data_IF_875488689410
#
_entry.id   IF_875488689410
#
_cell.length_a   1.000
_cell.length_b   1.000
_cell.length_c   1.000
_cell.angle_alpha   90.00
_cell.angle_beta   90.00
_cell.angle_gamma   90.00
#
_symmetry.space_group_name_H-M   'P 1'
#
loop_
_entity.id
_entity.type
_entity.pdbx_description
1 polymer ?
#
# COMPACT_ATOMS: atom_id res chain seq x y z
N UNK A 1 -8.87 -2.69 -11.42
CA UNK A 1 -9.34 -4.19 -10.92
C UNK A 1 -10.73 -4.23 -11.27
N UNK A 2 -11.80 -3.86 -10.86
CA UNK A 2 -13.15 -3.71 -11.23
C UNK A 2 -13.65 -4.02 -12.87
N UNK A 3 -13.26 -3.00 -13.43
CA UNK A 3 -13.54 -2.92 -15.12
C UNK A 3 -12.88 -3.92 -15.65
N UNK A 4 -11.85 -5.06 -15.47
CA UNK A 4 -11.02 -5.23 -16.25
C UNK A 4 -11.68 -7.17 -15.95
N UNK A 5 -12.07 -7.14 -14.62
CA UNK A 5 -13.06 -8.27 -14.28
C UNK A 5 -14.39 -8.16 -14.94
N UNK A 6 -15.11 -7.12 -14.97
CA UNK A 6 -16.06 -7.14 -15.66
C UNK A 6 -15.75 -7.70 -17.88
N UNK A 7 -14.97 -7.21 -18.11
CA UNK A 7 -14.87 -7.46 -19.41
C UNK A 7 -14.49 -8.84 -19.27
N UNK A 8 -14.07 -9.79 -18.68
CA UNK A 8 -14.38 -11.30 -18.45
C UNK A 8 -15.44 -12.02 -18.00
N UNK A 9 -16.54 -11.00 -18.28
CA UNK A 9 -17.94 -11.37 -17.70
C UNK A 9 -18.62 -11.22 -16.22
N UNK A 10 -17.65 -11.52 -15.68
CA UNK A 10 -17.70 -11.12 -13.94
C UNK A 10 -18.51 -10.22 -13.34
N UNK A 11 -19.24 -10.35 -13.27
CA UNK A 11 -20.30 -9.16 -12.56
C UNK A 11 -19.88 -8.86 -10.96
N UNK A 12 -19.21 -7.48 -11.01
CA UNK A 12 -18.86 -6.98 -9.71
C UNK A 12 -20.12 -6.40 -8.96
N UNK A 13 -19.84 -6.23 -7.62
CA UNK A 13 -20.80 -5.15 -6.97
C UNK A 13 -19.73 -4.97 -5.95
N UNK A 14 -19.93 -3.52 -5.95
CA UNK A 14 -18.93 -3.14 -4.38
C UNK A 14 -20.04 -3.05 -2.96
N UNK A 15 -19.69 -3.93 -2.30
CA UNK A 15 -20.21 -3.78 -0.88
C UNK A 15 -20.95 -2.45 -0.48
N UNK A 16 -22.15 -2.59 -0.01
CA UNK A 16 -23.21 -1.45 -0.06
C UNK A 16 -23.67 -1.87 1.60
N UNK A 17 -22.79 -1.37 2.70
CA UNK A 17 -23.21 -1.60 4.02
C UNK A 17 -25.02 -1.27 4.52
N UNK A 18 -25.43 -0.62 3.16
CA UNK A 18 -27.22 0.18 3.65
C UNK A 18 -27.97 -1.08 3.13
N UNK A 19 -27.58 -2.16 2.15
CA UNK A 19 -28.46 -3.30 2.23
C UNK A 19 -28.33 -3.95 3.08
N UNK A 20 -29.92 -5.21 2.70
CA UNK A 20 -30.07 -5.70 3.66
C UNK A 20 -29.06 -7.27 3.31
N UNK A 21 -29.25 -7.91 4.38
CA UNK A 21 -28.51 -9.36 4.48
C UNK A 21 -28.48 -10.37 3.41
N UNK A 22 -29.61 -10.39 2.84
CA UNK A 22 -30.42 -11.36 1.60
C UNK A 22 -29.85 -10.54 0.41
N UNK A 23 -29.21 -9.36 0.15
CA UNK A 23 -28.55 -8.56 -1.23
C UNK A 23 -27.67 -8.57 -1.22
N UNK A 24 -26.91 -8.60 0.09
CA UNK A 24 -25.63 -9.15 0.01
C UNK A 24 -25.00 -10.18 -0.15
N UNK A 25 -25.68 -11.51 0.91
CA UNK A 25 -25.16 -12.41 0.60
C UNK A 25 -25.53 -13.51 -0.89
N UNK A 26 -26.22 -12.54 -1.52
CA UNK A 26 -26.85 -12.96 -2.95
C UNK A 26 -25.67 -12.87 -3.61
N UNK A 27 -24.40 -13.72 -3.56
CA UNK A 27 -23.00 -13.03 -4.60
C UNK A 27 -22.43 -14.41 -3.98
N UNK A 28 -21.85 -15.20 -5.05
CA UNK A 28 -21.13 -16.45 -4.92
C UNK A 28 -19.75 -16.31 -4.23
N UNK A 29 -19.19 -15.17 -4.65
CA UNK A 29 -17.57 -14.74 -3.43
C UNK A 29 -17.32 -13.58 -2.85
N UNK A 30 -16.89 -13.53 -1.90
CA UNK A 30 -16.80 -12.03 -1.45
C UNK A 30 -15.62 -11.87 -2.41
N UNK A 31 -14.60 -10.56 -2.42
CA UNK A 31 -13.29 -10.40 -2.20
C UNK A 31 -12.88 -8.71 -1.31
N UNK A 32 -11.82 -9.44 -0.45
CA UNK A 32 -11.66 -8.46 0.78
C UNK A 32 -10.43 -7.91 0.36
N UNK A 33 -10.18 -6.92 0.43
CA UNK A 33 -9.11 -5.92 -0.29
C UNK A 33 -8.02 -5.74 1.31
N UNK A 34 -8.21 -5.88 1.99
CA UNK A 34 -7.29 -5.95 3.61
C UNK A 34 -7.37 -6.83 4.26
N UNK A 35 -6.65 -7.11 4.75
CA UNK A 35 -6.98 -8.06 6.24
C UNK A 35 -6.90 -7.30 7.75
N UNK A 36 -7.17 -6.39 7.79
CA UNK A 36 -6.53 -4.78 9.06
C UNK A 36 -8.43 -5.37 9.87
N UNK A 37 -8.30 -4.57 10.85
CA UNK A 37 -9.28 -4.92 11.78
C UNK A 37 -10.29 -4.21 11.42
N UNK A 38 -10.46 -3.88 10.16
CA UNK A 38 -11.45 -2.95 9.51
C UNK A 38 -12.73 -3.73 8.49
N UNK A 39 -11.98 -4.67 8.69
CA UNK A 39 -12.62 -5.71 7.46
C UNK A 39 -12.84 -6.90 8.19
N UNK A 40 -12.47 -7.34 9.97
CA UNK A 40 -12.94 -8.27 10.43
C UNK A 40 -13.52 -8.83 11.06
N UNK A 41 -15.00 -8.36 11.28
CA UNK A 41 -16.13 -8.63 11.79
C UNK A 41 -17.00 -9.03 10.81
N UNK A 42 -16.69 -8.04 9.23
CA UNK A 42 -17.32 -8.47 7.90
C UNK A 42 -16.29 -10.38 7.64
N UNK A 43 -15.51 -10.64 7.52
CA UNK A 43 -14.74 -11.72 7.27
C UNK A 43 -14.97 -12.65 7.93
N UNK A 44 -15.39 -12.85 9.75
CA UNK A 44 -15.71 -13.44 10.79
C UNK A 44 -17.21 -14.00 10.34
N UNK A 45 -17.75 -12.88 10.06
CA UNK A 45 -19.88 -13.00 9.71
C UNK A 45 -19.52 -14.16 8.52
N UNK A 46 -18.89 -13.60 7.23
CA UNK A 46 -18.49 -14.58 6.05
C UNK A 46 -17.64 -15.92 6.36
N UNK A 47 -17.21 -16.13 7.21
CA UNK A 47 -16.65 -17.45 7.75
C UNK A 47 -18.05 -18.18 8.19
N UNK A 48 -18.46 -17.57 9.83
CA UNK A 48 -19.40 -18.17 10.55
C UNK A 48 -20.87 -18.59 9.91
N UNK A 49 -21.04 -17.41 8.67
CA UNK A 49 -21.96 -18.31 7.44
C UNK A 49 -21.38 -19.03 6.56
N UNK A 50 -20.55 -19.96 6.64
CA UNK A 50 -19.64 -20.50 5.30
C UNK A 50 -20.07 -20.05 3.88
N UNK A 51 -20.03 -18.60 3.98
CA UNK A 51 -19.63 -17.97 2.97
C UNK A 51 -18.58 -17.69 1.83
N UNK A 52 -18.35 -18.24 1.00
CA UNK A 52 -16.74 -17.86 0.37
C UNK A 52 -16.35 -16.71 0.48
N UNK A 53 -15.04 -16.46 0.50
CA UNK A 53 -14.56 -15.08 0.18
C UNK A 53 -12.67 -15.36 -0.32
N UNK A 54 -12.21 -14.28 -1.14
CA UNK A 54 -10.86 -14.55 -1.07
C UNK A 54 -10.08 -12.92 -0.61
N UNK A 55 -9.07 -13.28 -0.29
CA UNK A 55 -8.28 -12.04 0.63
C UNK A 55 -7.32 -11.29 -0.30
N UNK A 56 -7.27 -10.20 -0.26
CA UNK A 56 -5.49 -9.65 -0.81
C UNK A 56 -5.16 -8.63 0.87
N UNK A 57 -4.49 -9.34 1.29
CA UNK A 57 -4.04 -9.42 2.63
C UNK A 57 -3.32 -7.64 3.11
N UNK A 58 -2.65 -7.24 1.75
CA UNK A 58 -1.60 -6.08 1.98
C UNK A 58 -0.76 -5.90 3.23
N UNK A 59 -0.13 -7.17 3.65
CA UNK A 59 0.47 -7.10 4.98
C UNK A 59 1.61 -6.95 4.66
N UNK A 60 2.49 -6.54 5.33
CA UNK A 60 3.84 -7.00 5.48
C UNK A 60 4.95 -6.41 6.85
N UNK A 61 5.48 -7.02 7.63
CA UNK A 61 6.19 -6.64 8.80
C UNK A 61 7.67 -6.95 8.34
N UNK A 62 8.57 -5.69 9.45
CA UNK A 62 10.44 -6.69 9.80
C UNK A 62 10.18 -7.84 10.41
N UNK A 63 8.97 -7.92 11.20
CA UNK A 63 9.23 -9.00 11.97
C UNK A 63 9.47 -10.60 11.33
N UNK A 64 10.57 -11.38 12.26
CA UNK A 64 10.42 -12.41 11.77
C UNK A 64 9.26 -13.89 11.63
N UNK A 65 9.20 -14.27 10.81
CA UNK A 65 7.82 -15.37 11.01
C UNK A 65 7.89 -16.20 12.79
N UNK A 66 8.61 -16.72 13.33
CA UNK A 66 8.42 -17.08 14.50
C UNK A 66 7.94 -15.97 15.41
N UNK A 67 8.48 -14.77 15.47
CA UNK A 67 8.16 -13.97 16.16
C UNK A 67 6.00 -13.60 15.60
N UNK A 68 6.13 -13.59 14.48
CA UNK A 68 4.75 -13.55 14.23
C UNK A 68 3.82 -14.66 15.20
N UNK A 69 4.16 -16.15 14.79
CA UNK A 69 3.76 -17.54 15.26
C UNK A 69 3.35 -17.42 17.00
N UNK A 70 4.46 -16.76 17.47
CA UNK A 70 4.68 -16.16 18.65
C UNK A 70 3.40 -15.36 19.37
N UNK A 71 3.44 -14.03 18.81
CA UNK A 71 2.41 -13.32 18.85
C UNK A 71 0.87 -13.68 18.92
N UNK A 72 0.87 -14.61 17.85
CA UNK A 72 -0.38 -15.25 17.64
C UNK A 72 -1.06 -16.42 18.68
N UNK A 73 -0.09 -17.03 18.66
CA UNK A 73 -0.25 -17.84 19.89
C UNK A 73 -0.56 -17.33 21.67
N UNK A 74 0.33 -16.08 21.96
CA UNK A 74 -0.21 -15.17 22.68
C UNK A 74 -1.65 -14.38 22.37
N UNK A 75 -1.88 -14.48 21.44
CA UNK A 75 -3.85 -13.51 21.53
C UNK A 75 -4.72 -14.98 21.24
N UNK A 76 -3.98 -16.10 20.80
CA UNK A 76 -5.04 -17.08 20.94
C UNK A 76 -5.20 -17.25 22.44
N UNK A 77 -4.30 -17.51 23.35
CA UNK A 77 -4.21 -17.93 24.44
C UNK A 77 -5.35 -16.91 25.51
N UNK A 78 -4.71 -15.59 25.48
CA UNK A 78 -5.38 -14.63 26.01
C UNK A 78 -6.36 -13.87 26.13
N UNK A 79 -6.57 -14.68 24.82
CA UNK A 79 -8.44 -14.64 24.43
C UNK A 79 -9.19 -15.35 25.00
N UNK A 80 -8.94 -16.69 25.43
CA UNK A 80 -9.63 -17.59 26.46
C UNK A 80 -9.78 -16.70 27.98
N UNK A 81 -9.08 -15.80 28.53
CA UNK A 81 -8.89 -15.05 29.64
C UNK A 81 -9.61 -13.76 29.39
N UNK A 82 -9.27 -13.03 28.70
CA UNK A 82 -9.78 -11.68 28.17
C UNK A 82 -10.44 -11.54 26.49
N UNK A 83 -11.34 -11.38 26.55
CA UNK A 83 -12.59 -11.04 25.00
C UNK A 83 -11.77 -9.93 24.25
N UNK A 84 -11.10 -9.27 24.70
CA UNK A 84 -10.76 -7.86 24.31
C UNK A 84 -9.16 -7.45 24.03
N UNK A 85 -8.24 -8.53 23.73
CA UNK A 85 -6.83 -8.73 23.70
C UNK A 85 -6.72 -9.43 21.70
N UNK A 86 -6.44 -8.53 21.00
CA UNK A 86 -6.25 -8.44 19.63
C UNK A 86 -4.79 -7.83 19.15
N UNK A 87 -3.99 -8.67 18.84
CA UNK A 87 -2.76 -7.98 17.93
C UNK A 87 -3.27 -7.87 15.98
N UNK A 88 -2.92 -6.95 15.66
CA UNK A 88 -2.91 -6.75 14.21
C UNK A 88 -2.48 -8.15 13.34
N UNK A 89 -1.65 -8.98 14.19
CA UNK A 89 -1.10 -10.21 13.75
C UNK A 89 -1.87 -11.29 13.80
N UNK A 90 -2.55 -11.39 14.76
CA UNK A 90 -3.70 -12.30 15.14
C UNK A 90 -4.77 -11.76 14.13
N UNK A 91 -5.36 -10.59 13.79
CA UNK A 91 -6.89 -10.57 12.98
C UNK A 91 -6.35 -10.82 11.72
N UNK A 92 -4.80 -10.55 11.40
CA UNK A 92 -4.64 -10.76 9.75
C UNK A 92 -4.75 -12.51 9.61
N UNK A 93 -3.96 -12.99 10.33
CA UNK A 93 -3.93 -14.77 10.39
C UNK A 93 -5.19 -15.18 10.01
N UNK A 94 -6.20 -14.72 11.10
CA UNK A 94 -7.39 -15.21 11.06
C UNK A 94 -8.71 -15.36 9.70
N UNK A 95 -8.31 -13.89 9.40
CA UNK A 95 -8.88 -13.17 7.70
C UNK A 95 -8.05 -14.28 7.07
N UNK A 96 -6.58 -14.30 7.19
CA UNK A 96 -5.88 -15.59 5.87
C UNK A 96 -6.06 -16.77 5.98
N UNK A 97 -6.43 -17.29 7.38
CA UNK A 97 -7.21 -18.88 7.47
C UNK A 97 -8.51 -18.99 7.11
N UNK A 98 -9.13 -18.16 7.26
CA UNK A 98 -10.92 -18.16 6.79
C UNK A 98 -11.03 -17.99 5.60
N UNK A 99 -9.95 -17.09 4.44
CA UNK A 99 -10.15 -17.12 3.46
C UNK A 99 -10.06 -18.76 2.29
N UNK A 100 -10.86 -19.13 1.34
CA UNK A 100 -10.63 -19.68 0.43
C UNK A 100 -9.35 -19.64 -0.40
N UNK A 101 -8.96 -18.62 -0.93
CA UNK A 101 -7.27 -18.20 -0.99
C UNK A 101 -7.36 -16.97 -0.64
N UNK A 102 -5.66 -16.87 -0.36
CA UNK A 102 -5.33 -15.64 0.13
C UNK A 102 -3.98 -15.30 -1.22
N UNK A 103 -4.33 -13.69 -1.54
CA UNK A 103 -3.87 -12.98 -2.81
C UNK A 103 -2.78 -11.97 -2.40
N UNK A 104 -1.63 -12.29 -2.11
CA UNK A 104 -0.50 -11.70 -1.61
C UNK A 104 -0.11 -11.03 -2.76
N UNK A 105 0.42 -9.96 -2.56
CA UNK A 105 1.12 -9.01 -3.62
C UNK A 105 2.57 -9.30 -4.50
N UNK A 106 2.82 -9.73 -3.20
CA UNK A 106 4.43 -9.91 -3.40
C UNK A 106 4.94 -11.82 -2.58
N UNK A 107 5.89 -12.64 -2.77
CA UNK A 107 6.47 -13.48 -2.44
C UNK A 107 7.15 -13.16 -1.45
N UNK A 108 7.63 -11.96 -0.72
CA UNK A 108 7.69 -11.99 0.66
C UNK A 108 6.39 -11.77 1.57
N UNK A 109 5.73 -11.26 1.21
CA UNK A 109 4.08 -11.06 1.59
C UNK A 109 3.87 -12.75 1.67
N UNK A 110 3.93 -13.42 0.77
CA UNK A 110 3.43 -14.65 1.02
C UNK A 110 4.11 -15.79 1.97
N UNK A 111 5.63 -15.54 2.02
CA UNK A 111 6.23 -16.28 2.95
C UNK A 111 5.95 -15.61 4.01
N UNK A 112 6.18 -14.55 4.44
CA UNK A 112 5.62 -14.30 5.89
C UNK A 112 4.11 -14.25 6.41
N UNK A 113 3.15 -14.68 5.30
CA UNK A 113 2.01 -15.11 5.59
C UNK A 113 2.06 -17.18 6.03
N UNK A 114 2.90 -17.75 4.66
CA UNK A 114 2.78 -19.23 5.20
C UNK A 114 3.55 -19.37 6.12
N UNK A 115 4.71 -18.99 6.43
CA UNK A 115 5.41 -18.94 7.81
C UNK A 115 5.32 -18.49 8.98
N UNK A 116 4.49 -17.06 9.04
CA UNK A 116 4.55 -16.21 9.97
C UNK A 116 3.01 -16.78 10.40
N UNK A 117 2.23 -17.16 9.76
CA UNK A 117 0.41 -17.82 10.61
C UNK A 117 0.17 -18.97 10.15
N UNK A 118 1.17 -20.09 9.60
CA UNK A 118 0.94 -21.26 9.46
C UNK A 118 -0.55 -21.22 8.14
N UNK A 119 -0.67 -20.30 7.13
CA UNK A 119 -1.59 -20.71 5.86
C UNK A 119 -0.60 -21.93 5.03
N UNK A 120 -1.80 -23.34 4.48
CA UNK A 120 -1.04 -23.63 3.61
C UNK A 120 -0.58 -23.48 2.24
N UNK A 121 0.16 -23.20 1.63
CA UNK A 121 0.63 -22.62 0.71
C UNK A 121 -0.34 -23.35 -0.45
N UNK A 122 -1.41 -23.87 -0.59
CA UNK A 122 -2.16 -24.57 -1.75
C UNK A 122 -3.29 -23.00 -1.60
N UNK A 123 -3.46 -22.52 -0.36
CA UNK A 123 -4.05 -21.05 -0.34
C UNK A 123 -3.41 -20.13 -0.83
N UNK A 124 -2.20 -20.27 -1.35
CA UNK A 124 -1.38 -18.99 -1.51
C UNK A 124 -1.27 -18.86 -3.33
N UNK A 125 -2.17 -17.63 -3.52
CA UNK A 125 -1.43 -17.06 -4.86
C UNK A 125 -1.11 -15.63 -4.93
N UNK A 126 -0.12 -15.78 -5.37
CA UNK A 126 0.76 -14.47 -5.69
C UNK A 126 0.34 -13.54 -6.78
N UNK A 127 -1.12 -12.14 -6.72
CA UNK A 127 -1.04 -11.38 -7.39
C UNK A 127 -0.53 -9.72 -7.36
N UNK A 128 0.35 -9.62 -8.47
CA UNK A 128 1.04 -9.01 -8.33
C UNK A 128 0.01 -7.34 -8.44
N UNK A 129 0.36 -6.18 -8.27
CA UNK A 129 0.04 -5.25 -8.26
C UNK A 129 0.14 -4.50 -9.30
N UNK A 130 -0.75 -4.20 -10.42
CA UNK A 130 -0.70 -3.27 -12.12
C UNK A 130 -0.31 -1.97 -11.38
N UNK A 131 -0.09 -0.91 -12.16
CA UNK A 131 -0.25 0.51 -12.01
C UNK A 131 -1.07 0.87 -13.39
N UNK A 132 -2.10 2.18 -13.91
CA UNK A 132 -2.42 2.78 -14.70
C UNK A 132 -1.72 3.00 -15.98
N UNK A 133 -1.79 2.84 -16.64
CA UNK A 133 -1.25 2.89 -18.25
C UNK A 133 -1.12 4.35 -18.53
N UNK A 134 -1.94 4.95 -18.02
CA UNK A 134 -2.05 7.11 -18.15
C UNK A 134 -0.62 7.65 -17.61
N UNK A 135 -0.14 6.07 -16.71
CA UNK A 135 1.71 7.04 -16.40
C UNK A 135 2.14 6.55 -17.33
N UNK A 136 2.50 6.00 -18.49
CA UNK A 136 3.48 5.51 -19.23
C UNK A 136 2.88 6.70 -20.60
N UNK A 137 1.93 7.08 -20.18
CA UNK A 137 1.64 7.85 -21.52
C UNK A 137 1.25 9.52 -21.47
N UNK A 138 1.85 9.76 -20.10
CA UNK A 138 1.50 11.13 -19.46
C UNK A 138 2.92 11.95 -20.27
N UNK A 139 2.59 13.46 -20.61
CA UNK A 139 3.63 14.69 -20.65
C UNK A 139 3.64 15.06 -19.78
N UNK A 140 5.44 15.69 -19.49
CA UNK A 140 5.42 16.53 -18.42
C UNK A 140 5.52 17.89 -18.62
N UNK A 141 4.87 18.50 -19.77
CA UNK A 141 4.49 19.64 -19.98
C UNK A 141 3.30 20.47 -18.72
N UNK A 142 2.38 19.86 -18.60
CA UNK A 142 1.10 20.26 -17.48
C UNK A 142 1.45 20.46 -16.68
N UNK A 143 2.72 19.52 -15.51
CA UNK A 143 3.56 20.24 -14.47
C UNK A 143 4.19 20.99 -14.34
N UNK A 144 5.14 20.91 -15.66
CA UNK A 144 5.99 22.10 -15.93
C UNK A 144 5.62 23.18 -15.85
N UNK A 145 3.99 23.99 -17.05
CA UNK A 145 3.97 24.70 -17.24
C UNK A 145 3.08 25.61 -15.69
N UNK A 146 2.96 24.84 -14.82
CA UNK A 146 2.07 25.11 -13.92
C UNK A 146 3.00 25.28 -12.60
N UNK A 147 4.28 24.57 -12.25
CA UNK A 147 4.79 24.80 -11.12
C UNK A 147 6.24 25.35 -11.57
N UNK A 148 6.97 24.93 -12.67
CA UNK A 148 8.10 25.80 -13.05
C UNK A 148 9.36 24.90 -12.85
N UNK A 149 9.16 23.65 -12.38
CA UNK A 149 10.34 23.39 -11.93
C UNK A 149 10.71 21.74 -13.29
N UNK A 150 11.61 21.65 -13.27
CA UNK A 150 11.93 20.28 -14.34
C UNK A 150 13.21 19.47 -13.99
N UNK A 151 13.66 18.41 -14.35
CA UNK A 151 14.57 17.45 -14.13
C UNK A 151 14.25 17.30 -12.58
N UNK A 152 13.98 17.01 -11.76
CA UNK A 152 14.03 16.91 -9.78
C UNK A 152 13.57 15.60 -9.87
N UNK A 153 14.02 15.25 -8.51
CA UNK A 153 13.60 14.16 -7.46
C UNK A 153 12.19 14.50 -7.29
N UNK A 154 11.71 13.40 -7.37
CA UNK A 154 9.88 13.22 -7.07
C UNK A 154 10.10 12.32 -5.29
N UNK A 155 9.44 12.40 -5.11
CA UNK A 155 8.29 11.32 -3.85
C UNK A 155 6.81 11.91 -3.86
N UNK A 156 5.89 10.88 -3.84
CA UNK A 156 4.98 10.79 -3.91
C UNK A 156 3.99 9.91 -3.12
N UNK A 157 3.35 10.31 -2.18
CA UNK A 157 2.96 9.86 -0.71
C UNK A 157 3.00 10.71 0.75
N UNK A 158 1.63 10.34 1.35
CA UNK A 158 1.13 11.27 2.59
C UNK A 158 2.63 11.91 3.28
N UNK A 159 2.68 12.79 4.18
CA UNK A 159 3.82 13.51 4.62
C UNK A 159 2.91 13.48 6.60
N UNK A 160 4.04 12.80 6.99
CA UNK A 160 4.22 12.43 8.62
C UNK A 160 3.91 11.31 8.81
N UNK A 161 3.81 10.39 8.01
CA UNK A 161 3.69 8.80 8.31
C UNK A 161 5.19 8.43 8.73
N UNK A 162 5.08 8.21 9.83
CA UNK A 162 6.78 7.29 10.34
C UNK A 162 7.15 6.41 9.09
N UNK A 163 6.56 5.37 8.64
CA UNK A 163 6.84 4.24 7.98
C UNK A 163 7.28 5.13 6.69
N UNK A 164 6.96 5.77 6.02
CA UNK A 164 7.04 6.88 4.68
C UNK A 164 8.65 7.63 5.24
N UNK A 165 9.16 8.07 6.22
CA UNK A 165 10.00 8.32 6.50
C UNK A 165 10.60 9.65 5.36
N UNK A 166 9.18 10.22 5.22
CA UNK A 166 9.90 11.85 4.56
C UNK A 166 10.43 12.70 5.21
N UNK A 167 10.80 12.64 6.60
CA UNK A 167 11.84 13.89 6.57
C UNK A 167 12.85 13.32 6.66
N UNK A 168 13.26 12.11 6.67
CA UNK A 168 14.73 11.48 6.07
C UNK A 168 15.29 12.15 5.09
N UNK A 169 13.87 12.09 4.02
CA UNK A 169 13.89 12.13 2.84
C UNK A 169 14.87 13.95 2.58
N UNK A 170 13.96 14.85 3.20
CA UNK A 170 14.00 16.28 3.41
C UNK A 170 15.57 16.41 3.72
N UNK A 171 15.34 15.96 5.32
CA UNK A 171 17.15 15.97 5.74
C UNK A 171 18.00 15.53 4.42
N UNK A 172 18.08 14.77 3.59
CA UNK A 172 19.05 14.22 2.75
C UNK A 172 19.32 15.22 1.50
N UNK A 173 17.79 15.56 1.13
CA UNK A 173 17.47 16.82 0.02
C UNK A 173 18.47 18.12 0.45
N UNK A 174 18.53 18.24 2.00
CA UNK A 174 18.88 19.42 1.92
C UNK A 174 20.90 19.94 1.88
N UNK A 175 20.62 18.44 1.63
CA UNK A 175 22.47 18.28 1.20
C UNK A 175 23.37 18.71 -0.33
N UNK A 176 22.17 18.33 -1.17
CA UNK A 176 22.17 18.05 -2.43
C UNK A 176 21.57 19.23 -3.35
N UNK A 177 22.40 19.72 -3.98
CA UNK A 177 22.29 21.08 -5.03
C UNK A 177 21.66 20.77 -6.26
N UNK A 178 20.49 20.10 -6.03
CA UNK A 178 19.30 19.42 -7.09
C UNK A 178 17.48 19.67 -6.74
N UNK A 179 17.14 20.64 -7.87
CA UNK A 179 15.46 20.56 -7.38
C UNK A 179 15.02 19.05 -6.76
N UNK A 180 14.24 19.06 -5.95
CA UNK A 180 13.01 18.15 -5.60
C UNK A 180 12.28 18.23 -5.35
N UNK A 181 10.88 17.51 -5.32
CA UNK A 181 9.03 17.85 -5.46
C UNK A 181 8.75 16.92 -4.70
N UNK A 182 7.85 17.35 -3.38
CA UNK A 182 7.33 16.08 -2.64
C UNK A 182 5.90 16.69 -3.03
N UNK A 183 4.79 15.61 -2.97
CA UNK A 183 3.62 15.29 -2.98
C UNK A 183 3.20 14.69 -2.39
N UNK A 184 2.05 14.69 -1.48
CA UNK A 184 1.11 14.56 -0.59
C UNK A 184 0.33 15.01 0.57
N UNK A 185 -0.52 14.55 0.57
CA UNK A 185 -1.44 14.38 1.86
C UNK A 185 -0.66 14.82 3.45
N UNK A 186 -1.12 15.89 4.04
CA UNK A 186 -0.34 16.25 5.51
C UNK A 186 -0.90 15.13 6.27
N UNK A 187 -0.61 14.70 7.01
CA UNK A 187 -0.88 13.49 8.08
C UNK A 187 -0.58 14.47 9.35
N UNK A 188 -1.72 14.31 9.82
CA UNK A 188 -1.12 15.49 10.86
C UNK A 188 -0.51 14.54 12.42
N UNK A 189 0.55 14.92 12.33
CA UNK A 189 1.65 14.87 13.40
C UNK A 189 2.93 15.20 13.47
N UNK A 190 3.55 15.39 14.27
CA UNK A 190 4.77 15.57 14.64
C UNK A 190 5.66 16.17 13.41
N UNK A 191 5.68 14.63 12.60
CA UNK A 191 6.77 14.72 11.54
C UNK A 191 6.18 15.34 10.29
N UNK A 192 4.82 15.76 10.32
CA UNK A 192 4.83 16.24 9.36
C UNK A 192 5.22 18.02 9.89
N UNK A 193 5.01 18.55 10.72
CA UNK A 193 5.32 19.64 11.46
C UNK A 193 7.11 20.08 11.13
N UNK A 194 7.70 19.10 11.51
CA UNK A 194 9.29 19.01 11.10
C UNK A 194 9.40 19.14 9.71
N UNK A 195 8.92 17.83 8.63
CA UNK A 195 8.75 17.98 7.37
C UNK A 195 8.67 19.57 6.84
N UNK A 196 7.69 20.42 7.24
CA UNK A 196 7.38 21.55 6.73
C UNK A 196 8.37 22.59 7.46
N UNK A 197 8.57 22.48 8.49
CA UNK A 197 9.76 23.24 8.73
C UNK A 197 10.98 23.14 8.26
N UNK A 198 11.72 21.93 8.29
CA UNK A 198 13.04 21.77 7.56
C UNK A 198 12.80 22.17 6.67
N UNK A 199 11.69 21.55 5.53
CA UNK A 199 11.44 21.63 3.57
C UNK A 199 11.35 22.96 3.53
N UNK A 200 10.54 24.06 4.28
CA UNK A 200 10.72 25.57 4.18
C UNK A 200 12.17 26.11 3.77
N UNK A 201 12.85 25.53 4.90
CA UNK A 201 14.53 26.21 4.75
C UNK A 201 15.21 25.78 3.41
N UNK A 202 14.43 24.73 2.77
CA UNK A 202 15.49 23.81 1.38
C UNK A 202 15.11 24.46 -0.07
N UNK A 203 15.61 25.98 -0.42
CA UNK A 203 15.02 26.68 -1.60
C UNK A 203 15.17 26.01 -2.78
N UNK A 204 15.73 24.45 -2.45
CA UNK A 204 15.56 23.83 -3.73
C UNK A 204 14.67 22.46 -4.21
N UNK A 205 13.91 22.91 -3.09
CA UNK A 205 12.33 21.83 -2.35
C UNK A 205 11.26 22.92 -2.41
N UNK A 206 10.36 21.85 -3.64
CA UNK A 206 9.17 21.96 -3.40
C UNK A 206 8.46 21.35 -2.50
N UNK A 207 7.23 21.53 -1.96
CA UNK A 207 6.07 20.84 -1.19
C UNK A 207 4.78 21.05 -1.84
N UNK A 208 4.15 20.06 -2.35
CA UNK A 208 2.55 20.13 -2.82
C UNK A 208 1.74 19.63 -2.42
N UNK A 209 0.85 20.03 -1.30
CA UNK A 209 0.51 19.51 0.25
C UNK A 209 -0.73 18.46 -0.56
N UNK A 210 -0.95 17.68 -1.94
CA UNK A 210 -1.86 16.73 -2.59
C UNK A 210 -2.18 17.16 -3.69
N UNK A 211 -2.25 16.29 -4.61
CA UNK A 211 -2.77 16.00 -6.11
C UNK A 211 -3.92 14.71 -5.70
N UNK A 212 -4.95 14.96 -6.17
CA UNK A 212 -5.54 13.75 -7.10
C UNK A 212 -5.24 13.10 -7.45
N UNK A 213 -5.46 11.90 -7.19
CA UNK A 213 -5.04 10.58 -7.84
C UNK A 213 -4.98 10.42 -9.11
N UNK A 214 -6.02 10.87 -9.79
CA UNK A 214 -6.62 10.52 -10.83
C UNK A 214 -6.39 11.84 -11.98
N UNK A 215 -5.88 13.09 -10.98
CA UNK A 215 -5.53 13.80 -11.58
C UNK A 215 -4.49 13.90 -13.32
N UNK A 216 -4.32 14.33 -14.38
CA UNK A 216 -3.48 14.27 -15.44
C UNK A 216 -2.11 15.18 -14.50
N UNK A 217 -2.05 16.69 -13.88
CA UNK A 217 -1.28 17.17 -13.35
C UNK A 217 0.07 15.93 -12.36
N UNK A 218 -0.66 14.73 -11.56
CA UNK A 218 -0.11 14.22 -11.08
C UNK A 218 0.24 12.80 -11.66
N UNK A 219 -0.01 12.53 -12.91
CA UNK A 219 0.65 11.33 -13.94
C UNK A 219 2.22 12.46 -14.94
N UNK A 220 1.41 13.89 -14.81
CA UNK A 220 2.46 14.84 -16.04
C UNK A 220 3.85 14.72 -14.76
N UNK A 221 3.28 15.02 -13.11
CA UNK A 221 4.42 15.00 -12.32
C UNK A 221 5.59 13.87 -12.46
N UNK A 222 5.04 12.58 -12.63
CA UNK A 222 5.65 11.12 -12.73
C UNK A 222 6.38 11.46 -13.95
N UNK A 223 5.83 11.95 -14.97
CA UNK A 223 6.92 12.43 -16.13
C UNK A 223 8.00 13.19 -16.30
N UNK A 224 7.52 14.17 -15.79
CA UNK A 224 8.71 14.95 -15.59
C UNK A 224 9.42 14.96 -14.19
N UNK A 225 9.76 13.70 -14.13
CA UNK A 225 10.81 13.48 -12.79
C UNK A 225 12.04 12.77 -13.51
N UNK A 226 13.10 12.70 -13.20
CA UNK A 226 14.18 12.29 -13.21
C UNK A 226 14.66 10.95 -12.96
N UNK A 227 14.26 11.68 -11.58
CA UNK A 227 14.49 9.99 -9.98
C UNK A 227 13.36 10.19 -9.35
N UNK A 228 13.03 8.89 -9.00
CA UNK A 228 11.82 8.60 -7.83
C UNK A 228 12.43 8.05 -6.88
N UNK A 229 12.40 9.11 -5.54
CA UNK A 229 12.57 8.36 -4.10
C UNK A 229 11.57 8.01 -3.20
N UNK A 230 11.64 6.94 -2.71
CA UNK A 230 10.71 5.94 -1.97
C UNK A 230 11.46 5.36 -1.27
N UNK A 231 12.07 6.06 0.23
CA UNK A 231 12.80 5.89 1.65
C UNK A 231 11.84 5.41 2.91
N UNK A 232 11.09 4.31 2.18
CA UNK A 232 10.28 4.08 3.69
C UNK A 232 10.88 2.93 4.12
N UNK A 233 10.31 2.99 5.09
CA UNK A 233 10.88 1.42 6.10
C UNK A 233 10.75 0.24 5.45
N UNK A 234 9.48 -0.14 4.53
CA UNK A 234 9.41 -0.94 3.65
C UNK A 234 8.33 -0.70 2.97
N UNK A 235 8.20 -1.49 1.56
CA UNK A 235 6.67 -1.14 0.73
C UNK A 235 6.58 -3.00 0.71
N UNK A 236 4.94 -2.33 0.44
CA UNK A 236 4.14 -4.08 0.03
C UNK A 236 4.66 -4.05 -1.62
N UNK A 237 3.77 -3.34 -2.47
CA UNK A 237 4.78 -3.39 -3.94
C UNK A 237 5.48 -2.08 -4.53
N UNK A 238 5.13 -0.57 -3.55
CA UNK A 238 5.68 0.29 -3.94
C UNK A 238 4.47 1.17 -4.85
N UNK A 239 3.56 1.36 -5.15
CA UNK A 239 2.11 1.51 -6.32
C UNK A 239 3.31 2.73 -6.84
N UNK A 240 3.50 4.06 -6.19
CA UNK A 240 4.26 5.18 -6.42
C UNK A 240 5.69 5.45 -6.84
N UNK A 241 6.40 4.04 -6.71
CA UNK A 241 7.27 4.06 -7.46
C UNK A 241 7.47 3.15 -8.84
N UNK A 242 6.35 2.57 -9.05
CA UNK A 242 5.80 1.93 -10.08
C UNK A 242 5.00 3.04 -10.95
N UNK A 243 4.36 3.74 -10.41
CA UNK A 243 3.83 5.07 -11.58
C UNK A 243 4.88 5.68 -11.96
N UNK A 244 5.70 5.95 -11.14
CA UNK A 244 7.16 6.63 -11.59
C UNK A 244 8.34 6.12 -12.22
N UNK A 245 8.17 4.73 -12.69
CA UNK A 245 9.03 3.60 -13.35
C UNK A 245 8.61 3.19 -14.85
N UNK A 246 7.19 3.39 -14.27
CA UNK A 246 6.48 3.16 -16.13
C UNK A 246 6.49 4.68 -16.43
N UNK A 247 6.50 5.97 -15.91
CA UNK A 247 6.93 7.35 -16.51
C UNK A 247 7.92 7.53 -16.98
N UNK A 248 8.93 6.50 -16.87
CA UNK A 248 10.57 6.57 -17.34
C UNK A 248 11.38 7.02 -16.33
N UNK A 249 11.23 7.40 -14.82
CA UNK A 249 12.16 7.61 -13.78
C UNK A 249 12.74 6.88 -13.57
N UNK A 250 13.93 6.85 -13.09
CA UNK A 250 14.94 6.02 -11.81
C UNK A 250 14.38 5.77 -10.61
N UNK A 251 14.45 4.73 -10.41
CA UNK A 251 13.55 4.68 -8.89
C UNK A 251 14.79 3.88 -8.25
N UNK A 252 15.08 4.93 -6.48
CA UNK A 252 15.62 5.00 -5.32
C UNK A 252 14.35 4.47 -4.61
N UNK A 253 14.00 3.17 -4.09
CA UNK A 253 13.18 2.54 -3.43
C UNK A 253 14.28 1.83 -2.14
N UNK A 254 13.50 1.34 -1.10
CA UNK A 254 13.97 0.77 0.17
C UNK A 254 13.84 -0.51 -0.64
N UNK A 255 14.74 -1.68 -0.10
CA UNK A 255 15.37 -2.86 0.05
C UNK A 255 14.13 -4.14 0.66
N UNK A 256 13.66 -3.36 1.47
CA UNK A 256 12.78 -3.80 2.28
C UNK A 256 11.31 -3.96 2.16
N UNK A 257 10.61 -4.98 2.58
CA UNK A 257 9.23 -5.57 1.36
C UNK A 257 9.35 -5.99 0.18
N UNK A 258 8.43 -6.07 -0.26
CA UNK A 258 7.78 -6.54 -1.91
C UNK A 258 8.53 -6.18 -2.46
N UNK A 259 9.90 -5.30 -2.54
CA UNK A 259 9.99 -4.55 -3.93
C UNK A 259 11.09 -4.60 -5.21
N UNK A 260 11.34 -5.90 -4.56
CA UNK A 260 12.50 -7.00 -5.26
C UNK A 260 11.38 -7.73 -6.87
N UNK A 261 10.23 -7.89 -6.04
CA UNK A 261 9.38 -8.33 -7.20
C UNK A 261 8.99 -7.82 -8.14
N UNK A 262 9.26 -6.24 -8.07
CA UNK A 262 8.90 -5.34 -9.24
C UNK A 262 9.81 -4.66 -9.55
N UNK A 263 11.29 -4.76 -8.84
CA UNK A 263 12.11 -3.21 -9.17
C UNK A 263 13.54 -4.15 -9.34
N UNK A 264 13.16 -5.33 -9.18
CA UNK A 264 14.85 -6.46 -9.01
C UNK A 264 15.89 -5.49 -8.21
N UNK A 265 16.89 -5.33 -8.61
CA UNK A 265 18.13 -4.71 -8.15
C UNK A 265 18.33 -4.22 -8.04
#
# INVERSE_FOLDING_TARGET
>A
MKKHLEKLGIKIKLMDIWKSRKEILNTDLFHLHSSSIGIYDLANYLHALNTKFVVRPIFFTRRSAPILRLTCKTDSFLQNFTRGVWSTYGITGDICNWAQQVLPNTSDEANLIIEGFGIPENKITIIPNGVEKRFAEAEPSLFYNKYGVKDFILNVGHIGVDRKKTLSLIRALSKIDYPAVIIGRIFPSKEADLCLEEGGKNKNLTIITGIDHDSPVLASAYAASNVFALPAMYETPGIAALEAGLAGAKIVITPHGGTKDYFRN
#
